data_IF_831247737191
#
_entry.id   IF_831247737191
#
_cell.length_a   1.000
_cell.length_b   1.000
_cell.length_c   1.000
_cell.angle_alpha   90.00
_cell.angle_beta   90.00
_cell.angle_gamma   90.00
#
_symmetry.space_group_name_H-M   'P 1'
#
loop_
_entity.id
_entity.type
_entity.pdbx_description
1 polymer ?
#
# COMPACT_ATOMS: atom_id res chain seq x y z
N UNK A 1 15.63 -13.97 18.49
CA UNK A 1 14.50 -14.60 17.56
C UNK A 1 13.06 -13.62 18.04
N UNK A 2 13.17 -12.16 17.79
CA UNK A 2 11.93 -11.47 18.55
C UNK A 2 11.01 -11.22 17.72
N UNK A 3 10.08 -11.02 17.84
CA UNK A 3 8.48 -11.01 17.13
C UNK A 3 8.76 -9.59 16.50
N UNK A 4 8.83 -9.23 15.22
CA UNK A 4 8.35 -8.02 14.71
C UNK A 4 7.24 -8.35 14.29
N UNK A 5 5.99 -7.89 15.72
CA UNK A 5 4.81 -7.76 15.20
C UNK A 5 4.75 -6.59 14.01
N UNK A 6 3.98 -7.08 13.23
CA UNK A 6 3.46 -7.10 11.97
C UNK A 6 2.94 -5.55 12.16
N UNK A 7 2.42 -4.30 11.64
CA UNK A 7 2.12 -3.29 12.21
C UNK A 7 0.50 -3.54 12.03
N UNK A 8 -0.16 -3.05 13.02
CA UNK A 8 -1.44 -3.14 12.97
C UNK A 8 -2.01 -2.44 11.93
N UNK A 9 -2.37 -2.72 10.36
CA UNK A 9 -3.13 -1.82 9.22
C UNK A 9 -4.44 -1.73 9.53
N UNK A 10 -4.74 -0.36 8.84
CA UNK A 10 -6.25 0.16 8.98
C UNK A 10 -6.59 -0.94 8.00
N UNK A 11 -7.83 -0.27 7.48
CA UNK A 11 -8.16 -0.97 6.44
C UNK A 11 -7.94 -0.86 4.84
N UNK A 12 -7.46 -2.34 4.16
CA UNK A 12 -7.27 -2.12 2.89
C UNK A 12 -8.55 -1.57 1.61
N UNK A 13 -7.88 -0.06 1.27
CA UNK A 13 -8.42 0.18 0.13
C UNK A 13 -7.98 -0.12 -1.22
N UNK A 14 -8.65 -0.74 -2.14
CA UNK A 14 -8.54 -0.96 -3.58
C UNK A 14 -9.38 0.48 -4.17
N UNK A 15 -8.79 0.59 -5.25
CA UNK A 15 -9.28 2.18 -5.93
C UNK A 15 -10.16 1.39 -6.59
N UNK A 16 -10.77 2.10 -6.82
CA UNK A 16 -12.79 1.71 -8.03
C UNK A 16 -12.20 2.31 -9.12
N UNK A 17 -11.26 3.51 -9.46
CA UNK A 17 -11.34 3.76 -10.66
C UNK A 17 -10.21 2.62 -11.91
N UNK A 18 -10.95 1.72 -11.68
CA UNK A 18 -10.75 0.44 -12.68
C UNK A 18 -11.30 0.61 -14.18
N UNK A 19 -11.43 0.80 -15.17
CA UNK A 19 -11.97 0.94 -16.15
C UNK A 19 -11.77 -0.78 -16.93
N UNK A 20 -12.82 -1.78 -16.28
CA UNK A 20 -12.92 -2.90 -16.30
C UNK A 20 -11.62 -3.68 -16.40
N UNK A 21 -10.34 -3.39 -16.14
CA UNK A 21 -8.88 -3.90 -15.63
C UNK A 21 -8.82 -4.24 -14.21
N UNK A 22 -9.24 -4.92 -14.05
CA UNK A 22 -9.21 -5.75 -12.50
C UNK A 22 -8.00 -5.56 -11.89
N UNK A 23 -8.45 -4.76 -10.77
CA UNK A 23 -7.67 -3.90 -9.76
C UNK A 23 -6.23 -4.81 -9.34
N UNK A 24 -4.49 -3.68 -9.95
CA UNK A 24 -3.72 -4.51 -9.23
C UNK A 24 -3.05 -4.23 -7.41
N UNK A 25 -3.78 -3.40 -7.15
CA UNK A 25 -3.01 -2.95 -5.57
C UNK A 25 -4.11 -2.69 -4.79
N UNK A 26 -3.29 -2.93 -3.40
CA UNK A 26 -4.57 -2.64 -2.65
C UNK A 26 -3.43 -1.52 -1.31
N UNK A 27 -3.79 -0.67 -0.98
CA UNK A 27 -3.38 0.71 0.08
C UNK A 27 -3.88 0.59 1.35
N UNK A 28 -3.34 0.17 2.29
CA UNK A 28 -3.51 0.56 3.93
C UNK A 28 -2.81 1.50 4.51
N UNK A 29 -3.10 2.52 5.85
CA UNK A 29 -2.38 3.28 6.51
C UNK A 29 -2.15 2.80 7.48
N UNK A 30 -0.96 2.41 8.60
CA UNK A 30 -1.29 2.73 9.76
C UNK A 30 -0.48 3.70 10.14
N UNK A 31 -0.14 3.97 11.92
CA UNK A 31 -0.01 5.00 12.36
C UNK A 31 1.58 5.53 12.01
N UNK A 32 2.48 4.67 11.38
CA UNK A 32 3.75 5.39 11.06
C UNK A 32 4.11 5.35 9.64
N UNK A 33 2.67 3.88 8.68
CA UNK A 33 3.68 3.73 7.40
C UNK A 33 2.49 3.32 6.57
N UNK A 34 2.58 3.53 5.35
CA UNK A 34 1.76 2.76 4.34
C UNK A 34 2.15 1.28 3.54
N UNK A 35 1.07 0.42 3.37
CA UNK A 35 1.30 -0.71 3.20
C UNK A 35 0.63 -0.48 1.59
N UNK A 36 1.39 -1.15 0.55
CA UNK A 36 0.85 -1.30 -0.75
C UNK A 36 0.96 -3.12 -1.43
N UNK A 37 0.14 -3.67 -1.31
CA UNK A 37 0.25 -5.10 -1.68
C UNK A 37 -0.97 -5.22 -3.17
N UNK A 38 0.73 -6.19 -3.98
CA UNK A 38 -0.57 -6.45 -5.22
C UNK A 38 -1.17 -7.73 -5.01
N UNK A 39 -2.42 -7.35 -5.31
CA UNK A 39 -4.73 -7.98 -4.95
C UNK A 39 -4.08 -9.79 -5.83
N UNK A 40 -3.56 -9.31 -7.09
CA UNK A 40 -3.12 -10.60 -7.52
C UNK A 40 -1.73 -11.52 -7.09
N UNK A 41 -0.84 -11.11 -6.45
CA UNK A 41 -0.17 -11.89 -5.51
C UNK A 41 0.34 -11.76 -4.18
N UNK A 42 -1.13 -11.59 -3.82
CA UNK A 42 -1.71 -11.85 -1.86
C UNK A 42 0.10 -12.54 -1.23
N UNK A 43 0.73 -13.53 -1.62
CA UNK A 43 1.35 -14.68 -1.35
C UNK A 43 2.80 -13.75 -1.09
N UNK A 44 3.38 -12.65 -1.86
CA UNK A 44 4.18 -12.72 -2.21
C UNK A 44 5.13 -11.12 -0.97
N UNK A 45 4.50 -10.88 -0.53
CA UNK A 45 4.34 -9.72 0.84
C UNK A 45 3.78 -8.39 0.12
N UNK A 46 4.88 -7.36 0.86
CA UNK A 46 4.30 -5.98 0.93
C UNK A 46 5.36 -5.09 0.62
N UNK A 47 4.78 -4.21 0.20
CA UNK A 47 5.84 -2.60 0.45
C UNK A 47 5.52 -2.14 1.25
N UNK A 48 6.24 -1.34 2.27
CA UNK A 48 6.13 -0.65 3.36
C UNK A 48 7.34 0.65 2.92
N UNK A 49 6.12 2.04 2.73
CA UNK A 49 7.12 3.52 2.85
C UNK A 49 6.90 4.02 4.53
N UNK A 50 7.96 5.00 5.12
CA UNK A 50 7.28 5.96 5.57
C UNK A 50 6.32 6.97 4.92
N UNK A 51 5.62 7.62 5.88
CA UNK A 51 4.66 9.07 5.70
C UNK A 51 5.38 9.82 4.51
N UNK A 52 6.69 10.15 4.89
CA UNK A 52 7.29 11.13 3.79
C UNK A 52 7.51 10.43 2.79
N UNK A 53 7.99 9.23 2.89
CA UNK A 53 8.22 8.08 1.46
C UNK A 53 6.86 8.21 0.53
N UNK A 54 5.86 8.19 1.16
CA UNK A 54 4.67 8.38 0.60
C UNK A 54 4.14 9.08 -0.13
N UNK A 55 4.50 10.33 0.83
CA UNK A 55 3.65 11.46 0.34
C UNK A 55 4.98 11.95 -0.95
N UNK A 56 6.17 11.65 -0.97
CA UNK A 56 6.62 12.23 -2.04
C UNK A 56 6.13 11.61 -3.57
N UNK A 57 6.21 10.31 -3.17
CA UNK A 57 5.74 9.08 -4.33
C UNK A 57 4.67 9.48 -4.76
N UNK A 58 3.07 10.00 -4.21
CA UNK A 58 1.98 10.23 -4.54
C UNK A 58 2.09 11.72 -5.04
N UNK A 59 3.20 12.65 -4.70
CA UNK A 59 3.12 14.14 -5.43
C UNK A 59 4.00 13.77 -6.97
N UNK A 60 5.05 12.85 -6.71
CA UNK A 60 5.64 12.28 -8.24
C UNK A 60 4.40 12.17 -8.83
N UNK A 61 3.60 11.23 -8.61
CA UNK A 61 3.00 10.76 -9.78
C UNK A 61 1.56 11.49 -10.40
N UNK A 62 1.52 12.40 -9.39
CA UNK A 62 0.30 13.69 -10.38
C UNK A 62 0.87 14.39 -10.82
N UNK A 63 2.47 14.67 -11.02
CA UNK A 63 3.16 15.34 -11.92
C UNK A 63 3.49 14.47 -13.14
N UNK A 64 3.11 13.68 -13.57
CA UNK A 64 3.35 12.90 -14.70
C UNK A 64 2.52 12.81 -15.09
#
# INVERSE_FOLDING_TARGET
MGNRHAPAWGERRVSSYSDGANNCLEVAHCRRKVGLWDTKDRGLGHLEFTLEQWQWFVDTAKRS
#
